data_IF_828201875949
#
_entry.id   IF_828201875949
#
_cell.length_a   1.000
_cell.length_b   1.000
_cell.length_c   1.000
_cell.angle_alpha   90.00
_cell.angle_beta   90.00
_cell.angle_gamma   90.00
#
_symmetry.space_group_name_H-M   'P 1'
#
loop_
_entity.id
_entity.type
_entity.pdbx_description
1 polymer ?
#
# COMPACT_ATOMS: atom_id res chain seq x y z
N UNK A 1 -4.71 20.05 -22.93
CA UNK A 1 -5.25 19.51 -21.18
C UNK A 1 -5.28 20.23 -19.85
N UNK A 2 -6.29 19.75 -18.96
CA UNK A 2 -6.53 20.06 -18.03
C UNK A 2 -5.49 19.83 -16.72
N UNK A 3 -5.10 21.73 -16.37
CA UNK A 3 -4.37 21.71 -14.88
C UNK A 3 -4.28 20.06 -13.83
N UNK A 4 -5.48 19.91 -13.61
CA UNK A 4 -5.51 18.76 -12.97
C UNK A 4 -5.50 17.41 -13.33
N UNK A 5 -5.03 16.92 -14.33
CA UNK A 5 -5.08 15.57 -15.02
C UNK A 5 -4.20 15.62 -15.81
N UNK A 6 -3.43 17.10 -16.07
CA UNK A 6 -2.28 16.46 -17.22
C UNK A 6 -0.91 15.85 -16.48
N UNK A 7 -0.82 15.45 -15.03
CA UNK A 7 0.26 14.79 -14.54
C UNK A 7 0.29 13.56 -13.82
N UNK A 8 -1.09 13.65 -13.75
CA UNK A 8 -1.86 12.34 -12.62
C UNK A 8 -2.69 12.35 -13.15
N UNK A 9 -3.68 11.04 -13.34
CA UNK A 9 -3.11 9.72 -12.96
C UNK A 9 -2.36 8.88 -13.87
N UNK A 10 -2.05 8.20 -13.66
CA UNK A 10 -1.25 7.09 -14.40
C UNK A 10 -1.99 6.41 -15.37
N UNK A 11 -1.80 5.99 -16.49
CA UNK A 11 -2.99 4.97 -17.82
C UNK A 11 -3.01 3.67 -16.31
N UNK A 12 -2.45 3.41 -16.05
CA UNK A 12 -2.93 2.28 -14.86
C UNK A 12 -3.65 2.29 -13.62
N UNK A 13 -3.45 3.47 -13.09
CA UNK A 13 -4.52 3.94 -12.20
C UNK A 13 -5.58 4.05 -12.51
N UNK A 14 -5.42 4.98 -14.22
CA UNK A 14 -7.29 4.82 -14.81
C UNK A 14 -8.12 3.98 -15.03
N UNK A 15 -7.33 3.18 -15.89
CA UNK A 15 -7.78 1.77 -16.06
C UNK A 15 -8.63 1.02 -14.70
N UNK A 16 -7.62 0.98 -13.93
CA UNK A 16 -7.88 0.04 -12.52
C UNK A 16 -9.34 1.22 -12.21
N UNK A 17 -9.25 2.03 -12.19
CA UNK A 17 -10.60 3.07 -11.45
C UNK A 17 -11.68 3.00 -12.52
N UNK A 18 -11.60 2.02 -13.78
CA UNK A 18 -12.52 2.62 -14.61
C UNK A 18 -13.03 1.20 -14.06
N UNK A 19 -12.15 -0.17 -13.98
CA UNK A 19 -12.85 -1.64 -13.57
C UNK A 19 -13.39 -1.50 -12.27
N UNK A 20 -13.07 -0.71 -11.45
CA UNK A 20 -13.47 -0.23 -10.21
C UNK A 20 -14.89 0.21 -9.85
N UNK A 21 -14.98 1.37 -10.63
CA UNK A 21 -16.20 2.32 -11.18
C UNK A 21 -17.28 1.36 -11.29
N UNK A 22 -16.97 0.33 -12.67
CA UNK A 22 -17.78 -0.19 -13.06
C UNK A 22 -18.46 -1.14 -12.26
N UNK A 23 -17.45 -2.19 -11.58
CA UNK A 23 -17.96 -3.12 -10.55
C UNK A 23 -18.68 -2.49 -9.31
N UNK A 24 -18.25 -1.23 -8.79
CA UNK A 24 -18.93 -0.48 -7.77
C UNK A 24 -20.68 -0.61 -8.29
N UNK A 25 -20.55 0.27 -9.43
CA UNK A 25 -22.19 0.09 -10.17
C UNK A 25 -22.58 -0.73 -9.72
N UNK A 26 -22.14 -2.02 -10.20
CA UNK A 26 -22.93 -3.12 -10.80
C UNK A 26 -23.71 -3.54 -9.72
N UNK A 27 -22.72 -3.69 -8.47
CA UNK A 27 -23.00 -4.05 -7.27
C UNK A 27 -23.98 -3.10 -6.63
N UNK A 28 -23.80 -1.85 -6.73
CA UNK A 28 -24.86 -1.40 -5.87
C UNK A 28 -26.11 -1.41 -7.06
N UNK A 29 -26.20 -1.21 -8.42
CA UNK A 29 -27.06 -1.44 -9.21
C UNK A 29 -28.55 -2.97 -8.64
N UNK A 30 -27.23 -3.71 -8.87
CA UNK A 30 -28.14 -5.34 -8.27
C UNK A 30 -29.04 -5.34 -6.69
N UNK A 31 -27.92 -4.55 -6.09
CA UNK A 31 -28.45 -4.11 -4.00
C UNK A 31 -29.93 -3.46 -4.20
N UNK A 32 -30.16 -2.53 -5.28
CA UNK A 32 -31.03 -1.17 -5.06
C UNK A 32 -31.77 -2.20 -6.13
N UNK A 33 -31.61 -2.78 -6.63
CA UNK A 33 -32.77 -3.76 -7.42
C UNK A 33 -33.52 -4.76 -6.63
N UNK A 34 -32.81 -5.38 -5.87
CA UNK A 34 -33.27 -6.64 -4.91
C UNK A 34 -34.32 -6.19 -3.72
N UNK A 35 -33.02 -5.26 -3.74
CA UNK A 35 -33.48 -4.68 -2.00
C UNK A 35 -34.71 -3.47 -1.88
N UNK A 36 -36.24 -3.94 -2.23
CA UNK A 36 -37.03 -2.83 -1.97
C UNK A 36 -36.84 -2.06 -0.85
N UNK A 37 -36.78 -2.23 0.01
CA UNK A 37 -36.62 -1.40 1.60
C UNK A 37 -34.90 -1.32 1.84
N UNK A 38 -34.39 -0.67 1.14
CA UNK A 38 -32.74 -0.03 1.02
C UNK A 38 -33.12 0.74 2.26
N UNK A 39 -32.60 0.63 3.62
CA UNK A 39 -32.24 1.48 4.86
C UNK A 39 -30.71 2.06 4.92
N UNK A 40 -30.30 2.83 4.14
CA UNK A 40 -29.36 3.04 4.33
C UNK A 40 -28.34 3.22 6.16
N UNK A 41 -28.93 2.61 6.97
CA UNK A 41 -28.69 2.87 8.06
C UNK A 41 -28.32 1.24 8.17
N UNK A 42 -29.08 0.56 7.80
CA UNK A 42 -28.68 -0.68 7.46
C UNK A 42 -27.31 -1.70 6.66
N UNK A 43 -26.41 -1.12 6.87
CA UNK A 43 -25.13 -1.49 6.04
C UNK A 43 -25.42 -2.95 5.76
N UNK A 44 -25.74 -3.17 4.49
CA UNK A 44 -25.26 -4.74 4.26
C UNK A 44 -23.80 -5.30 4.09
N UNK A 45 -23.40 -5.86 4.26
CA UNK A 45 -21.92 -6.90 3.62
C UNK A 45 -21.61 -6.25 1.99
N UNK A 46 -22.61 -6.09 1.99
CA UNK A 46 -22.59 -6.21 0.16
C UNK A 46 -22.30 -4.35 -0.16
N UNK A 47 -22.61 -3.69 0.65
CA UNK A 47 -22.44 -2.09 0.36
C UNK A 47 -21.13 -1.57 0.94
N UNK A 48 -21.05 -2.38 1.91
CA UNK A 48 -19.09 -2.20 2.75
C UNK A 48 -18.54 -2.49 1.84
N UNK A 49 -18.57 -3.83 1.31
CA UNK A 49 -17.38 -4.79 -0.05
C UNK A 49 -17.00 -3.67 -0.79
N UNK A 50 -17.57 -2.75 -1.64
CA UNK A 50 -17.01 -1.69 -2.73
C UNK A 50 -16.28 -0.88 -2.15
N UNK A 51 -16.14 -0.73 -0.65
CA UNK A 51 -15.10 0.06 -0.22
C UNK A 51 -13.99 -0.81 0.35
N UNK A 52 -13.61 -1.83 0.30
CA UNK A 52 -12.78 -3.19 0.43
C UNK A 52 -11.72 -2.97 -0.32
N UNK A 53 -10.90 -2.46 -0.32
CA UNK A 53 -10.11 -3.02 -1.36
C UNK A 53 -9.23 -4.55 -1.76
N UNK A 54 -9.75 -4.88 -2.87
CA UNK A 54 -9.02 -6.11 -3.02
C UNK A 54 -7.39 -6.11 -2.86
N UNK A 55 -6.71 -7.15 -1.89
CA UNK A 55 -5.30 -7.40 -1.92
C UNK A 55 -4.83 -7.89 -2.33
N UNK A 56 -5.20 -8.84 -3.30
CA UNK A 56 -4.36 -9.94 -4.28
C UNK A 56 -3.98 -9.27 -5.42
N UNK A 57 -4.14 -8.28 -6.01
CA UNK A 57 -3.58 -7.47 -7.06
C UNK A 57 -2.26 -6.73 -6.98
N UNK A 58 -1.88 -6.74 -5.45
CA UNK A 58 -0.68 -5.85 -4.98
C UNK A 58 0.03 -7.07 -5.11
N UNK A 59 1.78 -7.17 -5.69
CA UNK A 59 2.76 -7.61 -5.55
C UNK A 59 3.23 -8.31 -3.92
N UNK A 60 3.26 -7.56 -3.32
CA UNK A 60 3.54 -7.35 -2.24
C UNK A 60 2.40 -6.09 -1.19
N UNK A 61 1.90 -6.82 0.36
CA UNK A 61 1.27 -6.51 1.38
C UNK A 61 2.27 -6.41 2.64
N UNK A 62 2.30 -4.71 2.79
CA UNK A 62 2.90 -4.19 3.74
C UNK A 62 1.68 -4.51 5.03
N UNK A 63 2.11 -5.24 6.25
CA UNK A 63 0.77 -5.30 6.94
C UNK A 63 1.65 -4.20 8.44
N UNK A 64 0.34 -3.45 8.78
CA UNK A 64 0.91 -2.22 9.52
C UNK A 64 0.46 -3.05 10.90
N UNK A 65 0.89 -2.68 12.07
CA UNK A 65 0.71 -2.89 13.26
C UNK A 65 -0.67 -1.94 14.12
N UNK A 66 -1.79 -2.46 14.55
CA UNK A 66 -3.32 -1.46 14.75
C UNK A 66 -2.70 -0.22 15.57
N UNK A 67 -2.00 -1.02 16.79
CA UNK A 67 -1.40 0.22 17.60
C UNK A 67 -0.65 1.73 17.36
N UNK A 68 0.06 1.42 15.81
CA UNK A 68 0.81 2.38 15.36
C UNK A 68 -0.71 3.31 14.31
N UNK A 69 -1.53 2.90 14.12
CA UNK A 69 -2.43 3.36 13.20
C UNK A 69 -3.55 4.51 14.08
N UNK A 70 -3.07 6.03 13.97
CA UNK A 70 -3.66 7.06 14.75
C UNK A 70 -5.20 6.87 13.99
N UNK A 71 -5.80 6.36 12.91
CA UNK A 71 -6.84 6.66 12.76
C UNK A 71 -7.79 5.33 12.55
N UNK A 72 -7.24 4.51 13.43
CA UNK A 72 -8.14 3.20 13.10
C UNK A 72 -9.55 2.89 13.48
N UNK A 73 -9.92 3.90 14.27
CA UNK A 73 -11.43 3.92 14.23
C UNK A 73 -12.01 4.14 13.51
N UNK A 74 -11.53 5.11 12.07
CA UNK A 74 -12.15 5.28 11.05
C UNK A 74 -12.36 4.29 9.75
N UNK A 75 -11.24 3.27 10.34
CA UNK A 75 -11.35 2.07 9.39
C UNK A 75 -12.51 1.17 9.42
N UNK A 76 -13.22 0.95 8.05
CA UNK A 76 -14.32 0.04 7.54
C UNK A 76 -14.83 -0.89 8.46
N UNK A 77 -13.75 -1.89 8.84
CA UNK A 77 -13.81 -3.53 10.10
C UNK A 77 -13.41 -2.91 10.81
N UNK A 78 -13.76 -1.93 11.25
CA UNK A 78 -13.11 -1.35 12.96
C UNK A 78 -14.26 -2.06 14.00
N UNK A 79 -14.03 -2.72 14.51
CA UNK A 79 -15.01 -3.13 15.94
C UNK A 79 -16.09 -2.75 16.49
N UNK A 80 -17.46 -3.05 16.21
CA UNK A 80 -18.49 -1.71 16.58
C UNK A 80 -18.40 -1.79 17.68
N UNK A 81 -17.86 -2.50 19.01
CA UNK A 81 -17.64 -2.88 20.35
C UNK A 81 -16.19 -2.51 20.89
N UNK A 82 -15.38 -1.40 20.67
CA UNK A 82 -14.35 -1.36 21.17
C UNK A 82 -14.28 -0.30 22.07
N UNK A 83 -13.95 -0.83 23.43
CA UNK A 83 -13.80 -0.08 24.69
C UNK A 83 -12.75 0.89 24.92
N UNK A 84 -12.87 2.29 24.61
CA UNK A 84 -11.72 3.28 24.99
C UNK A 84 -11.50 3.20 26.91
N UNK A 85 -10.58 3.10 27.06
CA UNK A 85 -9.98 3.13 28.35
C UNK A 85 -9.52 4.09 28.82
N UNK A 86 -10.02 5.71 29.12
CA UNK A 86 -9.41 6.94 29.17
C UNK A 86 -8.81 6.64 30.38
N UNK A 87 -7.57 6.72 30.13
CA UNK A 87 -6.96 7.00 31.75
C UNK A 87 -6.64 8.25 32.09
N UNK A 88 -6.68 8.57 33.09
CA UNK A 88 -6.71 9.96 33.61
C UNK A 88 -5.05 10.26 34.04
N UNK A 89 -4.68 11.25 33.24
CA UNK A 89 -3.14 12.02 33.35
C UNK A 89 -2.64 11.74 34.86
N UNK A 90 -1.36 11.16 35.07
CA UNK A 90 -0.95 10.81 36.01
C UNK A 90 0.43 10.85 36.37
N UNK A 91 0.80 12.76 37.12
CA UNK A 91 2.23 13.06 36.93
C UNK A 91 3.18 12.43 37.86
N UNK A 92 2.77 10.95 38.04
CA UNK A 92 4.43 10.47 38.70
C UNK A 92 4.44 9.45 37.78
N UNK A 93 3.95 8.86 36.98
CA UNK A 93 4.53 8.33 35.85
C UNK A 93 4.24 9.48 34.64
N UNK A 94 5.80 9.53 34.05
CA UNK A 94 6.84 9.70 33.05
C UNK A 94 5.71 9.65 31.84
N UNK A 95 4.81 10.25 31.39
CA UNK A 95 4.42 10.04 30.11
C UNK A 95 4.16 11.17 29.81
N UNK A 96 4.62 10.91 28.58
CA UNK A 96 4.76 12.03 27.40
C UNK A 96 3.78 12.55 26.44
N UNK A 97 3.18 13.66 26.66
CA UNK A 97 2.30 14.14 25.87
C UNK A 97 2.63 13.33 24.21
N UNK A 98 1.30 13.36 23.95
CA UNK A 98 1.70 12.45 22.52
C UNK A 98 1.59 14.08 21.26
N UNK A 99 2.68 14.03 20.51
CA UNK A 99 2.78 14.97 19.42
C UNK A 99 1.52 15.54 18.66
N UNK A 100 1.04 16.38 18.61
CA UNK A 100 0.44 16.99 17.61
C UNK A 100 0.08 16.84 16.17
N UNK A 101 -0.29 16.00 15.54
CA UNK A 101 -0.15 15.58 13.85
C UNK A 101 1.02 15.26 13.45
N UNK A 102 1.44 14.22 14.42
CA UNK A 102 1.93 12.94 13.95
C UNK A 102 1.36 11.74 13.71
N UNK A 103 1.48 11.54 12.61
CA UNK A 103 0.98 10.34 12.35
C UNK A 103 2.18 9.23 11.62
N UNK A 104 2.74 8.15 12.10
CA UNK A 104 3.61 7.63 12.04
C UNK A 104 3.70 6.85 10.25
N UNK A 105 2.54 6.76 10.60
CA UNK A 105 2.43 5.54 8.97
C UNK A 105 2.43 6.33 8.06
N UNK A 106 1.49 7.77 7.84
CA UNK A 106 1.53 8.69 6.84
C UNK A 106 3.08 9.23 6.47
N UNK A 107 4.18 9.35 7.11
CA UNK A 107 5.31 9.48 7.41
C UNK A 107 6.45 8.14 6.71
N UNK A 108 5.92 7.08 7.43
CA UNK A 108 6.14 5.99 6.75
C UNK A 108 6.15 5.63 5.28
N UNK A 109 4.61 5.82 4.24
CA UNK A 109 4.68 5.98 3.40
C UNK A 109 5.52 6.83 2.50
N UNK A 110 6.07 7.95 3.16
CA UNK A 110 6.79 9.22 2.23
C UNK A 110 7.76 8.52 2.21
N UNK A 111 8.72 8.06 3.11
CA UNK A 111 9.55 7.61 3.22
C UNK A 111 9.71 6.66 2.17
N UNK A 112 9.15 5.66 2.47
CA UNK A 112 8.59 4.43 0.90
C UNK A 112 9.18 5.08 -0.28
N UNK A 113 8.10 6.27 -0.41
CA UNK A 113 7.61 6.58 -2.15
C UNK A 113 8.93 7.52 -2.29
N UNK A 114 9.50 8.12 -1.46
CA UNK A 114 10.94 9.21 -1.70
C UNK A 114 12.27 7.91 -1.58
N UNK A 115 12.14 7.16 -1.53
CA UNK A 115 13.00 5.89 -1.67
C UNK A 115 13.09 4.81 -2.39
N UNK A 116 11.83 4.46 -2.82
CA UNK A 116 11.23 3.45 -3.92
C UNK A 116 10.42 3.36 -4.54
N UNK A 117 10.29 5.05 -4.78
CA UNK A 117 9.33 5.18 -6.08
C UNK A 117 9.24 4.77 -7.18
N UNK A 118 10.77 5.41 -7.40
CA UNK A 118 11.05 4.42 -8.86
C UNK A 118 11.29 3.04 -9.08
N UNK A 119 11.01 1.90 -8.55
CA UNK A 119 11.10 0.95 -8.12
C UNK A 119 9.46 0.34 -8.40
N UNK A 120 8.67 1.07 -7.67
CA UNK A 120 7.48 0.59 -6.54
C UNK A 120 6.54 1.44 -6.72
N UNK A 121 5.17 1.15 -6.72
CA UNK A 121 3.78 2.50 -6.47
C UNK A 121 3.19 1.45 -5.31
N UNK A 122 3.27 2.43 -4.36
CA UNK A 122 2.84 2.75 -2.85
C UNK A 122 1.40 3.13 -2.51
N UNK A 123 0.62 1.98 -2.49
CA UNK A 123 -1.37 2.27 -2.03
C UNK A 123 -1.69 1.94 -0.76
N UNK A 124 -1.90 2.80 0.04
CA UNK A 124 -2.73 2.71 1.40
C UNK A 124 -3.74 3.66 1.69
N UNK A 125 -4.40 3.36 2.67
CA UNK A 125 -5.84 3.75 3.03
C UNK A 125 -5.59 4.88 4.43
N UNK A 126 -6.00 6.25 4.01
CA UNK A 126 -5.39 7.00 5.26
C UNK A 126 -6.41 6.96 6.16
N UNK A 127 -7.69 6.22 5.94
CA UNK A 127 -8.99 5.92 6.94
C UNK A 127 -8.88 5.08 8.00
N UNK A 128 -7.21 4.77 8.38
CA UNK A 128 -7.11 3.49 9.22
C UNK A 128 -7.43 1.92 8.73
N UNK A 129 -6.63 1.83 7.38
CA UNK A 129 -6.10 0.94 7.00
C UNK A 129 -4.98 0.47 7.57
N UNK A 130 -4.95 -0.97 7.41
CA UNK A 130 -4.20 -1.49 8.01
C UNK A 130 -2.84 -1.75 7.38
N UNK A 131 -3.15 -2.18 5.81
CA UNK A 131 -2.29 -2.38 5.03
C UNK A 131 -2.23 -1.66 4.16
N UNK A 132 -1.01 -1.83 3.02
CA UNK A 132 -0.24 -0.97 2.24
C UNK A 132 0.03 -1.94 1.23
N UNK A 133 -0.78 -1.71 0.14
CA UNK A 133 -0.36 -2.16 -1.03
C UNK A 133 0.55 -1.97 -1.74
N UNK A 134 1.73 -2.60 -2.00
CA UNK A 134 2.73 -2.33 -3.21
C UNK A 134 2.70 -3.32 -4.91
N UNK A 135 3.02 -2.37 -5.64
CA UNK A 135 3.15 -2.77 -7.26
C UNK A 135 4.73 -2.36 -7.79
N UNK A 136 5.14 -2.98 -8.18
CA UNK A 136 6.51 -3.22 -8.78
C UNK A 136 6.21 -2.61 -10.49
N UNK A 137 7.14 -1.62 -11.23
CA UNK A 137 7.34 -1.18 -11.44
C UNK A 137 7.43 -2.15 -13.01
N UNK A 138 7.16 -2.38 -14.03
CA UNK A 138 7.58 -3.18 -14.88
C UNK A 138 9.62 -3.01 -15.35
N UNK A 139 9.73 -1.69 -15.22
CA UNK A 139 11.52 -1.73 -15.48
C UNK A 139 12.35 -2.04 -14.42
N UNK A 140 11.62 -2.81 -13.08
CA UNK A 140 12.62 -3.74 -12.25
C UNK A 140 12.73 -5.11 -12.25
N UNK A 141 12.05 -5.87 -13.32
CA UNK A 141 12.24 -6.77 -13.87
C UNK A 141 13.27 -7.05 -15.04
N UNK A 142 13.62 -5.39 -15.94
CA UNK A 142 14.50 -5.21 -16.49
C UNK A 142 16.12 -5.69 -16.24
N UNK A 143 16.69 -6.27 -17.15
CA UNK A 143 18.17 -6.51 -16.53
C UNK A 143 18.99 -5.52 -17.80
N UNK A 144 19.96 -4.49 -17.28
CA UNK A 144 20.47 -3.78 -17.86
C UNK A 144 22.16 -3.96 -17.45
N UNK A 145 22.97 -3.72 -18.61
CA UNK A 145 24.13 -3.78 -18.76
C UNK A 145 24.83 -2.70 -17.26
N UNK A 146 25.90 -3.18 -16.90
CA UNK A 146 26.41 -2.44 -15.60
C UNK A 146 27.22 -1.21 -16.77
N UNK A 147 26.49 -0.04 -15.59
CA UNK A 147 27.07 1.29 -15.75
C UNK A 147 27.51 2.28 -14.46
N UNK A 148 28.28 3.02 -14.35
CA UNK A 148 28.80 3.48 -13.41
C UNK A 148 27.47 4.65 -12.84
N UNK A 149 26.54 5.01 -13.86
CA UNK A 149 25.31 5.26 -13.25
C UNK A 149 24.50 4.57 -13.21
N UNK A 150 24.64 3.59 -13.47
CA UNK A 150 23.67 1.92 -12.75
C UNK A 150 23.70 1.58 -12.24
N UNK A 151 25.21 2.05 -11.06
CA UNK A 151 25.96 1.53 -10.04
C UNK A 151 24.61 1.85 -9.00
N UNK A 152 23.74 2.43 -9.08
CA UNK A 152 22.61 2.87 -8.05
C UNK A 152 22.03 1.95 -7.09
N UNK A 153 21.46 2.61 -5.87
CA UNK A 153 21.17 1.52 -5.03
C UNK A 153 20.15 0.43 -5.47
N UNK A 154 19.88 -0.69 -4.79
CA UNK A 154 18.91 -2.16 -5.27
C UNK A 154 19.26 -2.52 -6.13
N UNK A 155 20.61 -2.85 -6.89
CA UNK A 155 20.71 -3.72 -7.76
C UNK A 155 21.61 -4.70 -7.47
N UNK A 156 21.71 -5.97 -8.56
CA UNK A 156 22.42 -6.88 -8.05
C UNK A 156 23.25 -7.79 -9.04
N UNK A 157 24.20 -7.98 -9.47
CA UNK A 157 24.63 -8.72 -10.65
C UNK A 157 24.06 -9.91 -11.24
N UNK A 158 23.40 -10.06 -12.11
CA UNK A 158 22.54 -10.92 -12.62
C UNK A 158 23.12 -12.38 -12.80
N UNK A 159 24.29 -12.15 -12.87
CA UNK A 159 25.34 -13.72 -13.17
C UNK A 159 25.55 -14.11 -14.77
N UNK A 160 25.06 -13.30 -15.57
CA UNK A 160 25.01 -13.15 -17.04
C UNK A 160 25.76 -11.73 -17.32
N UNK A 161 26.35 -12.17 -18.31
CA UNK A 161 27.40 -11.14 -19.45
C UNK A 161 26.09 -10.74 -20.67
N UNK A 162 26.33 -9.36 -20.54
CA UNK A 162 25.87 -8.82 -21.88
C UNK A 162 26.88 -8.87 -23.23
N UNK A 163 26.68 -9.29 -24.31
CA UNK A 163 27.00 -9.48 -25.68
C UNK A 163 28.62 -9.27 -25.90
N UNK A 164 29.01 -7.74 -25.04
CA UNK A 164 30.17 -6.83 -24.66
C UNK A 164 31.14 -7.15 -23.89
N UNK A 165 30.75 -8.58 -22.95
CA UNK A 165 31.53 -8.88 -21.81
C UNK A 165 31.21 -8.28 -20.62
N UNK A 166 30.07 -7.36 -20.09
CA UNK A 166 30.29 -5.69 -19.70
C UNK A 166 28.85 -6.78 -18.38
N UNK A 167 29.55 -7.12 -17.33
CA UNK A 167 27.82 -7.89 -16.88
C UNK A 167 26.98 -7.17 -16.62
N UNK A 168 25.74 -8.19 -16.64
CA UNK A 168 24.33 -7.68 -16.94
C UNK A 168 23.91 -7.19 -15.00
N UNK A 169 22.82 -5.94 -14.65
CA UNK A 169 22.56 -5.70 -13.36
C UNK A 169 21.19 -5.68 -13.58
N UNK A 170 20.56 -6.51 -12.48
CA UNK A 170 19.02 -6.56 -12.08
C UNK A 170 18.93 -6.53 -10.91
N UNK A 171 17.63 -5.44 -10.95
CA UNK A 171 16.95 -5.25 -9.08
C UNK A 171 17.05 -6.28 -8.15
N UNK A 172 17.59 -6.22 -6.92
CA UNK A 172 17.30 -7.38 -6.09
C UNK A 172 16.35 -6.54 -4.89
N UNK A 173 15.01 -7.27 -5.74
CA UNK A 173 13.91 -7.25 -5.15
C UNK A 173 13.47 -8.06 -3.51
N UNK A 174 14.81 -8.67 -3.17
CA UNK A 174 14.14 -9.43 -1.94
C UNK A 174 14.91 -8.64 -1.20
N UNK A 175 15.82 -7.44 -1.19
CA UNK A 175 16.57 -6.77 -0.23
C UNK A 175 15.95 -5.65 -0.03
N UNK A 176 14.85 -5.43 -1.71
CA UNK A 176 13.96 -4.29 -0.99
C UNK A 176 13.21 -4.48 -0.38
N UNK A 177 12.28 -5.86 -0.34
CA UNK A 177 11.61 -6.06 0.82
C UNK A 177 11.80 -6.17 2.38
N UNK A 178 13.39 -6.87 2.26
CA UNK A 178 13.96 -6.24 3.33
C UNK A 178 13.80 -5.10 3.82
N UNK A 179 14.24 -4.07 2.74
CA UNK A 179 14.21 -3.00 3.56
C UNK A 179 13.11 -2.22 3.76
N UNK A 180 11.88 -2.78 3.64
CA UNK A 180 10.42 -2.16 3.76
C UNK A 180 10.61 -2.44 5.40
N UNK A 181 10.81 -4.10 5.96
CA UNK A 181 10.83 -4.24 6.92
C UNK A 181 11.69 -3.19 8.26
N UNK A 182 12.99 -3.22 7.69
CA UNK A 182 14.08 -2.34 7.91
C UNK A 182 13.00 -0.95 8.43
N UNK A 183 13.01 -0.11 7.49
CA UNK A 183 12.67 1.54 7.39
C UNK A 183 11.20 1.49 8.23
N UNK A 184 10.16 0.04 9.09
CA UNK A 184 9.26 0.03 9.02
C UNK A 184 9.29 -0.36 10.38
N UNK A 185 10.96 -0.55 11.55
CA UNK A 185 10.54 -1.19 12.56
C UNK A 185 9.91 -0.12 13.55
N UNK A 186 9.20 -0.98 14.39
CA UNK A 186 8.38 -0.19 14.88
C UNK A 186 7.02 -0.56 14.78
N UNK A 187 6.26 0.00 13.35
CA UNK A 187 5.30 0.29 12.81
C UNK A 187 4.86 -0.99 11.73
N UNK A 188 5.89 -1.82 10.98
CA UNK A 188 5.44 -2.82 10.09
C UNK A 188 5.24 -4.08 11.29
N UNK A 189 4.09 -5.30 11.04
CA UNK A 189 3.79 -6.18 11.49
C UNK A 189 4.95 -7.29 10.29
N UNK A 190 4.27 -7.20 9.35
CA UNK A 190 4.63 -8.10 8.31
C UNK A 190 4.61 -7.99 7.35
N UNK A 191 5.10 -8.57 6.51
CA UNK A 191 5.30 -8.01 4.50
C UNK A 191 5.19 -9.47 3.87
N UNK A 192 3.84 -9.55 3.46
CA UNK A 192 3.36 -10.48 2.61
C UNK A 192 3.86 -10.52 1.23
N UNK A 193 4.23 -11.51 0.49
CA UNK A 193 4.48 -11.28 -1.14
C UNK A 193 3.32 -12.33 -1.59
N UNK A 194 2.83 -11.38 -2.67
CA UNK A 194 1.76 -12.09 -3.41
C UNK A 194 2.23 -12.96 -4.85
N UNK A 195 2.21 -14.38 -4.60
CA UNK A 195 2.88 -15.24 -5.92
C UNK A 195 1.99 -15.40 -7.12
N UNK A 196 0.58 -14.94 -7.06
CA UNK A 196 -0.40 -14.76 -7.50
C UNK A 196 0.13 -13.95 -8.88
N UNK A 197 0.94 -12.96 -8.75
CA UNK A 197 1.20 -11.63 -9.81
C UNK A 197 2.67 -11.66 -10.01
N UNK A 198 3.30 -12.60 -9.63
CA UNK A 198 4.62 -12.25 -10.10
C UNK A 198 4.43 -13.48 -11.51
N UNK A 199 5.00 -12.76 -12.70
CA UNK A 199 5.00 -13.38 -13.89
C UNK A 199 6.34 -13.80 -13.63
N UNK A 200 7.29 -14.28 -12.82
CA UNK A 200 8.23 -15.27 -12.64
C UNK A 200 8.08 -16.74 -12.38
N UNK A 201 7.56 -17.50 -13.59
CA UNK A 201 8.02 -18.79 -13.60
C UNK A 201 8.12 -19.02 -15.27
#
# INVERSE_FOLDING_TARGET
LSKWTSRWPDSIVLNRLQVLATAAKDTLVSEINENVDFDPKVQSEQTIIIFRPDLDIYDVVIQLKSDQIVNQIQAIDFPPKFEFTIKKFDPEVNERLPIVDFDPVDRYVRQLRDSYGDYALFFYDRFGGREIGVLWRPSVFECEPFCTASAAKCRRMSGTAAANGVPNVGTNIDAIIEDFSILGDGIVRDVHINTHNSALN
#
